data_IF_518396251509
#
_entry.id   IF_518396251509
#
_cell.length_a   1.000
_cell.length_b   1.000
_cell.length_c   1.000
_cell.angle_alpha   90.00
_cell.angle_beta   90.00
_cell.angle_gamma   90.00
#
_symmetry.space_group_name_H-M   'P 1'
#
loop_
_entity.id
_entity.type
_entity.pdbx_description
1 polymer ?
#
# COMPACT_ATOMS: atom_id res chain seq x y z
N UNK A 1 8.06 14.64 8.81
CA UNK A 1 8.54 14.73 7.53
C UNK A 1 10.47 14.11 7.45
N UNK A 2 10.70 13.38 8.53
CA UNK A 2 11.56 12.26 8.37
C UNK A 2 11.61 11.37 7.64
N UNK A 3 10.69 10.16 7.62
CA UNK A 3 9.83 9.21 7.21
C UNK A 3 9.68 9.60 5.27
N UNK A 4 8.97 11.07 4.91
CA UNK A 4 8.75 11.15 3.40
C UNK A 4 10.55 10.80 2.68
N UNK A 5 11.20 11.55 3.58
CA UNK A 5 13.21 12.03 2.81
C UNK A 5 13.45 10.36 2.90
N UNK A 6 13.29 9.59 3.65
CA UNK A 6 14.08 8.39 3.79
C UNK A 6 13.32 7.39 2.87
N UNK A 7 11.45 7.33 2.65
CA UNK A 7 10.96 6.76 1.55
C UNK A 7 11.91 7.20 0.52
N UNK A 8 11.73 8.38 0.09
CA UNK A 8 12.18 8.70 -1.35
C UNK A 8 13.32 8.61 -1.79
N UNK A 9 14.56 8.68 -0.94
CA UNK A 9 15.66 8.16 -0.76
C UNK A 9 16.00 6.07 -1.33
N UNK A 10 15.25 5.70 -0.38
CA UNK A 10 14.32 4.53 -0.55
C UNK A 10 14.07 4.24 -2.15
N UNK A 11 13.48 4.92 -2.64
CA UNK A 11 12.64 5.06 -3.97
C UNK A 11 13.81 4.91 -5.12
N UNK A 12 14.45 6.31 -4.82
CA UNK A 12 15.85 7.02 -5.84
C UNK A 12 16.66 5.54 -5.61
N UNK A 13 17.15 5.17 -4.65
CA UNK A 13 18.08 4.42 -4.84
C UNK A 13 17.88 2.39 -5.01
N UNK A 14 16.66 2.56 -5.22
CA UNK A 14 16.30 0.93 -5.93
C UNK A 14 14.82 1.33 -6.88
N UNK A 15 15.09 2.26 -7.47
CA UNK A 15 13.93 2.44 -8.75
C UNK A 15 13.66 1.78 -9.73
N UNK A 16 14.77 0.67 -10.02
CA UNK A 16 14.87 -0.20 -10.98
C UNK A 16 14.22 -1.40 -10.75
N UNK A 17 14.12 -1.61 -9.13
CA UNK A 17 13.61 -2.65 -8.04
C UNK A 17 11.95 -2.67 -8.35
N UNK A 18 11.89 -1.09 -7.92
CA UNK A 18 9.90 -0.71 -7.75
C UNK A 18 9.72 -0.61 -8.67
N UNK A 19 10.65 -0.29 -10.00
CA UNK A 19 9.55 -0.48 -11.70
C UNK A 19 9.52 -2.58 -12.06
N UNK A 20 10.47 -3.04 -11.70
CA UNK A 20 10.69 -4.44 -11.89
C UNK A 20 9.41 -4.70 -11.07
N UNK A 21 8.99 -4.40 -10.03
CA UNK A 21 7.83 -5.43 -9.04
C UNK A 21 6.46 -4.75 -9.71
N UNK A 22 6.75 -3.22 -10.04
CA UNK A 22 5.38 -2.29 -10.90
C UNK A 22 5.25 -3.39 -11.77
N UNK A 23 6.08 -3.84 -12.71
CA UNK A 23 5.71 -4.68 -13.99
C UNK A 23 5.01 -5.86 -13.98
N UNK A 24 5.96 -6.58 -12.66
CA UNK A 24 5.46 -8.03 -12.49
C UNK A 24 4.70 -8.25 -11.45
N UNK A 25 4.42 -7.67 -10.81
CA UNK A 25 3.55 -7.79 -9.55
C UNK A 25 2.63 -6.65 -9.46
N UNK A 26 2.04 -5.66 -9.61
CA UNK A 26 0.92 -4.65 -9.36
C UNK A 26 0.66 -4.02 -10.71
N UNK A 27 1.29 -4.04 -11.60
CA UNK A 27 0.48 -3.84 -13.00
C UNK A 27 -0.52 -5.43 -13.57
N UNK A 28 -0.34 -6.43 -13.10
CA UNK A 28 -0.43 -7.74 -13.11
C UNK A 28 -2.05 -7.12 -12.42
N UNK A 29 -1.70 -7.08 -11.03
CA UNK A 29 -2.91 -6.87 -10.37
C UNK A 29 -3.61 -5.98 -10.76
N UNK A 30 -3.23 -4.74 -10.93
CA UNK A 30 -4.54 -3.66 -11.43
C UNK A 30 -4.97 -4.51 -12.51
N UNK A 31 -4.61 -4.84 -13.38
CA UNK A 31 -5.31 -5.64 -15.25
C UNK A 31 -6.22 -6.62 -14.21
N UNK A 32 -6.03 -7.41 -13.89
CA UNK A 32 -6.71 -8.33 -13.17
C UNK A 32 -8.24 -7.74 -12.28
N UNK A 33 -7.86 -7.10 -11.61
CA UNK A 33 -8.60 -5.78 -10.93
C UNK A 33 -9.58 -5.09 -11.78
N UNK A 34 -9.70 -4.43 -12.83
CA UNK A 34 -10.43 -3.24 -13.71
C UNK A 34 -10.48 -4.94 -15.01
N UNK A 35 -10.48 -5.66 -15.07
CA UNK A 35 -10.85 -6.63 -15.69
C UNK A 35 -12.38 -7.58 -15.06
N UNK A 36 -12.16 -7.74 -13.79
CA UNK A 36 -12.98 -8.41 -12.64
C UNK A 36 -13.87 -7.43 -12.25
N UNK A 37 -13.86 -5.91 -12.66
CA UNK A 37 -14.72 -5.04 -11.89
C UNK A 37 -15.61 -4.82 -13.04
N UNK A 38 -14.93 -4.73 -14.54
CA UNK A 38 -15.71 -4.69 -15.40
C UNK A 38 -16.66 -5.84 -15.83
N UNK A 39 -16.50 -7.03 -15.61
CA UNK A 39 -17.17 -8.42 -15.55
C UNK A 39 -18.36 -7.89 -14.31
N UNK A 40 -17.96 -8.14 -13.19
CA UNK A 40 -19.00 -7.65 -11.98
C UNK A 40 -19.96 -6.46 -12.17
N UNK A 41 -19.54 -5.25 -12.93
CA UNK A 41 -20.61 -4.06 -13.23
C UNK A 41 -21.66 -4.30 -14.14
N UNK A 42 -20.95 -5.35 -14.76
CA UNK A 42 -21.90 -5.46 -16.54
C UNK A 42 -23.57 -5.60 -15.80
N UNK A 43 -23.95 -6.45 -15.17
CA UNK A 43 -25.06 -7.00 -14.65
C UNK A 43 -25.89 -5.32 -14.18
N UNK A 44 -24.87 -5.06 -13.02
CA UNK A 44 -25.86 -4.28 -12.15
C UNK A 44 -26.26 -2.91 -13.08
N UNK A 45 -25.10 -2.63 -14.36
CA UNK A 45 -25.29 -1.84 -15.03
C UNK A 45 -26.89 -1.80 -15.74
N UNK A 46 -26.94 -3.21 -16.10
CA UNK A 46 -28.35 -3.69 -17.07
C UNK A 46 -29.69 -3.02 -15.96
N UNK A 47 -29.77 -3.24 -14.84
CA UNK A 47 -30.49 -3.34 -13.77
C UNK A 47 -30.34 -1.35 -12.98
N UNK A 48 -29.54 -0.83 -14.12
CA UNK A 48 -29.36 0.91 -13.21
C UNK A 48 -29.05 0.76 -11.84
N UNK A 49 -28.68 -0.28 -11.58
CA UNK A 49 -27.97 -0.08 -10.06
C UNK A 49 -26.28 0.62 -9.58
N UNK A 50 -26.12 1.60 -9.38
CA UNK A 50 -24.77 2.38 -9.59
C UNK A 50 -24.22 2.13 -8.06
N UNK A 51 -24.64 2.26 -7.53
CA UNK A 51 -24.32 1.93 -5.76
C UNK A 51 -23.79 0.58 -5.45
N UNK A 52 -24.01 -0.25 -6.27
CA UNK A 52 -23.60 -1.29 -5.59
C UNK A 52 -22.49 -2.04 -6.66
N UNK A 53 -22.08 -1.19 -7.78
CA UNK A 53 -21.14 -1.32 -8.56
C UNK A 53 -19.83 -0.30 -7.60
N UNK A 54 -20.05 0.50 -6.95
CA UNK A 54 -18.90 1.30 -6.29
C UNK A 54 -18.71 0.52 -5.37
N UNK A 55 -19.57 -0.11 -4.38
CA UNK A 55 -19.45 -0.98 -3.26
C UNK A 55 -18.33 -1.86 -3.84
N UNK A 56 -18.69 -2.98 -4.96
CA UNK A 56 -17.72 -4.49 -4.92
C UNK A 56 -16.94 -3.13 -5.61
N UNK A 57 -16.44 -2.50 -6.16
CA UNK A 57 -15.42 -1.54 -6.76
C UNK A 57 -14.47 -1.04 -5.78
N UNK A 58 -15.05 -0.78 -5.16
CA UNK A 58 -14.22 -0.26 -3.62
C UNK A 58 -13.54 -1.53 -2.82
N UNK A 59 -14.39 -2.55 -2.63
CA UNK A 59 -13.94 -3.99 -2.20
C UNK A 59 -12.90 -4.37 -2.12
N UNK A 60 -12.85 -4.97 -3.87
CA UNK A 60 -11.72 -5.80 -4.76
C UNK A 60 -10.77 -4.60 -4.82
N UNK A 61 -10.89 -3.51 -4.63
CA UNK A 61 -9.92 -2.10 -4.94
C UNK A 61 -8.76 -2.42 -3.49
N UNK A 62 -9.74 -2.13 -2.41
CA UNK A 62 -8.83 -2.59 -0.92
C UNK A 62 -8.80 -3.80 -1.06
N UNK A 63 -8.66 -4.87 -1.39
CA UNK A 63 -8.42 -6.52 -1.60
C UNK A 63 -6.91 -6.34 -2.21
N UNK A 64 -6.81 -6.09 -3.64
CA UNK A 64 -5.80 -5.83 -4.13
C UNK A 64 -4.67 -4.77 -3.76
N UNK A 65 -4.73 -3.68 -3.14
CA UNK A 65 -4.07 -2.82 -2.53
C UNK A 65 -3.37 -3.62 -1.54
N UNK A 66 -3.84 -4.09 -0.33
CA UNK A 66 -3.28 -4.84 0.45
C UNK A 66 -2.35 -6.36 0.11
N UNK A 67 -2.56 -6.42 -1.30
CA UNK A 67 -1.45 -7.50 -1.98
C UNK A 67 -0.57 -7.26 -2.60
N UNK A 68 -0.85 -6.10 -3.03
CA UNK A 68 0.08 -5.04 -3.28
C UNK A 68 1.57 -4.39 -2.86
N UNK A 69 0.75 -4.09 -1.71
CA UNK A 69 1.98 -3.98 -0.77
C UNK A 69 3.06 -4.87 0.37
N UNK A 70 2.97 -6.04 -0.48
CA UNK A 70 3.89 -6.94 0.22
C UNK A 70 4.82 -6.77 -0.12
N UNK A 71 5.11 -6.68 -1.77
CA UNK A 71 6.64 -6.43 -2.17
C UNK A 71 7.14 -5.40 -1.51
N UNK A 72 6.38 -4.80 -1.49
CA UNK A 72 6.86 -2.88 -1.14
C UNK A 72 7.31 -2.87 0.56
N UNK A 73 6.65 -3.21 1.60
CA UNK A 73 6.73 -3.50 2.16
C UNK A 73 8.21 -4.28 2.69
N UNK A 74 8.53 -5.50 2.31
CA UNK A 74 9.47 -6.30 2.00
C UNK A 74 10.82 -5.63 2.02
N UNK A 75 10.36 -4.62 0.97
CA UNK A 75 11.51 -3.79 0.23
C UNK A 75 12.13 -2.97 1.12
N UNK A 76 10.67 -2.30 1.72
CA UNK A 76 11.25 -1.32 2.93
C UNK A 76 11.81 -1.82 4.47
N UNK A 77 11.65 -2.95 4.65
CA UNK A 77 12.11 -3.91 5.43
C UNK A 77 13.67 -4.28 5.26
N UNK A 78 13.64 -4.84 4.04
CA UNK A 78 15.24 -5.07 4.03
C UNK A 78 16.42 -4.15 3.87
N UNK A 79 15.77 -3.05 3.40
CA UNK A 79 16.76 -1.52 3.17
C UNK A 79 16.89 -0.99 4.32
N UNK A 80 16.32 -1.74 6.12
CA UNK A 80 15.90 -0.92 6.86
C UNK A 80 17.18 -2.04 7.83
N UNK A 81 16.76 -3.58 7.26
CA UNK A 81 17.50 -4.34 8.33
C UNK A 81 18.86 -4.86 7.86
N UNK A 82 19.20 -4.45 6.70
CA UNK A 82 20.19 -5.50 5.90
C UNK A 82 21.07 -3.90 5.37
N UNK A 83 20.95 -3.21 5.18
CA UNK A 83 21.00 -2.19 4.10
C UNK A 83 21.17 -2.18 2.62
N UNK A 84 20.27 -3.33 2.26
CA UNK A 84 20.61 -3.87 0.63
C UNK A 84 19.18 -4.63 0.36
N UNK A 85 18.39 -4.69 -0.95
CA UNK A 85 17.78 -5.18 -1.00
C UNK A 85 17.74 -6.60 -2.25
N UNK A 86 17.33 -7.34 -1.65
CA UNK A 86 17.38 -8.86 -2.36
C UNK A 86 16.36 -8.91 -3.33
N UNK A 87 16.20 -9.17 -4.74
CA UNK A 87 15.02 -9.56 -5.32
C UNK A 87 14.13 -10.79 -5.44
N UNK A 88 14.82 -11.70 -5.18
CA UNK A 88 14.14 -13.09 -4.66
C UNK A 88 13.59 -13.57 -3.49
N UNK A 89 13.98 -12.43 -2.62
CA UNK A 89 13.16 -12.21 -1.07
C UNK A 89 11.96 -11.52 -1.17
N UNK A 90 12.04 -10.55 -2.07
CA UNK A 90 11.24 -9.74 -2.44
C UNK A 90 9.54 -10.86 -2.51
N UNK A 91 10.34 -11.61 -3.45
CA UNK A 91 8.93 -12.52 -4.46
C UNK A 91 9.04 -13.33 -3.43
N UNK A 92 9.80 -14.09 -2.57
CA UNK A 92 9.81 -14.97 -1.95
C UNK A 92 8.35 -15.10 -0.91
N UNK A 93 8.47 -13.42 -0.02
CA UNK A 93 7.74 -12.93 0.73
C UNK A 93 6.65 -12.37 0.21
N UNK A 94 6.53 -12.15 -0.99
CA UNK A 94 5.41 -12.22 -1.36
C UNK A 94 4.48 -13.32 -2.04
N UNK A 95 5.15 -14.03 -2.28
CA UNK A 95 3.93 -15.66 -2.33
C UNK A 95 3.86 -15.56 -0.66
N UNK A 96 5.07 -15.85 -0.16
CA UNK A 96 4.63 -16.37 1.35
C UNK A 96 3.26 -15.57 1.79
N UNK A 97 3.33 -14.36 1.71
CA UNK A 97 2.15 -13.43 2.74
C UNK A 97 1.05 -13.32 1.84
N UNK A 98 0.91 -13.75 0.50
CA UNK A 98 -0.54 -13.28 -0.28
C UNK A 98 -1.20 -13.78 -0.21
N UNK A 99 -1.30 -15.17 0.69
CA UNK A 99 -2.42 -15.93 0.73
C UNK A 99 -2.98 -15.09 1.91
N UNK A 100 -2.02 -14.42 3.21
CA UNK A 100 -2.69 -14.26 4.13
C UNK A 100 -3.48 -12.84 3.97
N UNK A 101 -2.64 -11.80 3.10
CA UNK A 101 -2.93 -10.39 3.23
C UNK A 101 -4.02 -10.76 2.23
N UNK A 102 -4.39 -11.91 0.94
CA UNK A 102 -6.03 -12.00 0.49
C UNK A 102 -6.78 -12.09 1.56
N UNK A 103 -6.68 -13.48 2.55
CA UNK A 103 -8.04 -13.81 3.16
C UNK A 103 -8.09 -12.89 4.24
N UNK A 104 -7.12 -11.80 4.94
CA UNK A 104 -7.74 -11.08 5.90
C UNK A 104 -8.06 -9.47 5.16
N UNK A 105 -7.64 -9.47 3.80
CA UNK A 105 -8.43 -8.43 3.03
C UNK A 105 -9.61 -8.39 2.83
N UNK A 106 -10.57 -9.53 2.85
CA UNK A 106 -11.87 -9.78 2.63
C UNK A 106 -12.71 -8.96 3.62
N UNK A 107 -12.92 -9.35 4.60
CA UNK A 107 -13.55 -8.76 6.25
C UNK A 107 -12.91 -7.52 6.41
N UNK A 108 -12.00 -6.95 6.42
CA UNK A 108 -11.46 -5.79 6.17
C UNK A 108 -11.69 -4.64 5.18
N UNK A 109 -11.82 -5.18 4.35
CA UNK A 109 -12.29 -4.46 3.09
C UNK A 109 -13.80 -4.25 2.76
N UNK A 110 -14.48 -5.38 3.30
CA UNK A 110 -16.03 -4.82 4.27
C UNK A 110 -16.16 -4.27 4.88
N UNK A 111 -15.64 -4.23 6.11
CA UNK A 111 -15.67 -3.49 7.37
C UNK A 111 -15.36 -1.45 6.41
N UNK A 112 -14.26 -1.74 6.11
CA UNK A 112 -13.81 -0.17 6.07
C UNK A 112 -14.93 0.20 4.78
N UNK A 113 -15.18 -0.09 3.58
CA UNK A 113 -16.18 -0.05 2.61
C UNK A 113 -17.45 0.38 3.59
N UNK A 114 -18.13 -0.51 4.05
CA UNK A 114 -19.44 -0.41 5.46
C UNK A 114 -19.42 0.90 5.97
N UNK A 115 -17.85 1.34 6.52
CA UNK A 115 -17.25 2.28 7.31
C UNK A 115 -18.10 4.27 6.18
N UNK A 116 -17.07 3.51 5.01
CA UNK A 116 -17.46 4.94 4.14
C UNK A 116 -19.21 5.05 3.80
N UNK A 117 -19.51 3.91 3.79
CA UNK A 117 -21.15 3.79 3.40
C UNK A 117 -22.03 4.57 4.70
N UNK A 118 -21.65 4.45 5.78
CA UNK A 118 -21.96 5.28 6.84
C UNK A 118 -22.20 6.54 6.56
N UNK A 119 -20.39 6.86 6.67
CA UNK A 119 -19.60 8.13 6.63
C UNK A 119 -18.70 8.19 6.13
N UNK A 120 -17.76 9.12 5.65
CA UNK A 120 -16.80 8.71 5.00
C UNK A 120 -15.60 8.76 6.48
N UNK A 121 -16.03 9.94 7.64
CA UNK A 121 -14.83 9.84 8.55
C UNK A 121 -14.74 8.75 8.91
N UNK A 122 -15.79 7.49 9.06
CA UNK A 122 -15.87 6.51 10.02
C UNK A 122 -14.85 5.25 9.02
N UNK A 123 -15.47 5.53 7.86
CA UNK A 123 -14.09 5.02 6.56
C UNK A 123 -12.79 5.66 6.80
N UNK A 124 -12.47 6.29 7.26
CA UNK A 124 -10.98 7.08 6.78
C UNK A 124 -10.67 6.10 8.27
N UNK A 125 -11.20 6.63 9.18
CA UNK A 125 -10.74 6.18 10.61
C UNK A 125 -10.63 4.43 10.56
N UNK A 126 -11.71 3.22 10.44
CA UNK A 126 -11.32 2.32 10.34
C UNK A 126 -10.21 1.70 9.09
N UNK A 127 -9.76 2.84 8.08
CA UNK A 127 -8.69 2.62 7.26
C UNK A 127 -7.66 2.89 7.76
N UNK A 128 -7.37 3.91 8.77
CA UNK A 128 -5.73 3.93 9.26
C UNK A 128 -5.87 3.16 10.25
N UNK A 129 -6.78 2.57 11.08
CA UNK A 129 -6.66 1.67 12.05
C UNK A 129 -5.83 0.20 11.31
N UNK A 130 -6.72 -0.39 10.17
CA UNK A 130 -6.34 -1.47 9.63
C UNK A 130 -5.53 -1.86 8.68
N UNK A 131 -5.32 -0.19 8.11
CA UNK A 131 -3.94 -0.60 7.22
C UNK A 131 -2.70 -0.68 7.65
N UNK A 132 -2.34 -1.18 8.94
CA UNK A 132 -1.12 -1.47 9.64
C UNK A 132 -1.21 -3.07 9.10
N UNK A 133 -2.50 -3.44 8.89
CA UNK A 133 -1.92 -5.11 8.93
C UNK A 133 -1.17 -5.91 7.99
N UNK A 134 -1.18 -5.83 6.59
CA UNK A 134 0.29 -5.86 5.99
C UNK A 134 1.75 -5.63 6.41
N UNK A 135 2.03 -4.60 7.13
CA UNK A 135 2.81 -3.92 7.52
C UNK A 135 3.40 -5.20 8.85
N UNK A 136 2.69 -5.37 9.86
CA UNK A 136 2.66 -6.09 10.86
C UNK A 136 3.05 -7.49 10.27
N UNK A 137 2.10 -7.91 9.59
CA UNK A 137 2.13 -9.20 9.11
C UNK A 137 3.52 -9.27 8.34
N UNK A 138 4.03 -8.90 7.82
CA UNK A 138 5.76 -8.73 6.32
C UNK A 138 6.52 -8.59 7.42
N UNK A 139 6.46 -7.50 8.47
CA UNK A 139 7.74 -6.80 8.90
C UNK A 139 8.19 -8.46 10.78
N UNK A 140 6.84 -8.16 11.21
CA UNK A 140 7.44 -8.99 12.18
C UNK A 140 6.14 -10.87 11.99
N UNK A 141 6.06 -10.89 11.17
CA UNK A 141 5.17 -12.39 10.84
C UNK A 141 4.37 -12.90 11.98
N UNK A 142 3.89 -12.18 12.61
CA UNK A 142 2.91 -12.67 13.66
C UNK A 142 1.65 -13.35 13.14
N UNK A 143 1.23 -14.12 14.54
CA UNK A 143 -0.55 -14.38 13.93
C UNK A 143 -1.70 -13.71 13.90
N UNK A 144 -2.19 -14.28 13.35
CA UNK A 144 -3.79 -13.21 12.69
C UNK A 144 -4.28 -12.14 13.66
N UNK A 145 -4.30 -13.16 14.81
CA UNK A 145 -4.97 -12.29 16.13
C UNK A 145 -4.10 -11.30 16.86
N UNK A 146 -2.77 -11.54 16.57
CA UNK A 146 -1.69 -10.45 17.10
C UNK A 146 -1.68 -9.44 16.02
N UNK A 147 -1.60 -9.72 14.40
CA UNK A 147 -1.47 -8.69 13.54
C UNK A 147 -2.64 -7.80 14.16
N UNK A 148 -3.72 -7.95 13.73
CA UNK A 148 -4.80 -6.90 14.33
C UNK A 148 -4.50 -6.23 15.04
N UNK A 149 -4.50 -6.75 16.16
CA UNK A 149 -4.24 -6.02 17.58
C UNK A 149 -2.95 -4.93 17.92
N UNK A 150 -1.73 -5.42 16.97
CA UNK A 150 -0.99 -4.60 16.70
C UNK A 150 -1.04 -3.41 15.72
N UNK A 151 -1.71 -3.83 14.22
CA UNK A 151 -2.24 -2.29 13.44
C UNK A 151 -3.13 -1.76 13.90
N UNK A 152 -4.06 -2.14 15.20
CA UNK A 152 -4.89 -1.05 15.94
C UNK A 152 -4.27 -0.26 16.48
N UNK A 153 -2.92 -0.69 17.51
CA UNK A 153 -2.37 0.00 18.19
C UNK A 153 -1.74 0.65 17.46
N UNK A 154 -0.54 0.54 16.18
CA UNK A 154 0.09 1.27 15.61
C UNK A 154 -0.81 2.37 15.28
N UNK A 155 -1.91 2.12 14.14
CA UNK A 155 -2.69 2.81 13.68
C UNK A 155 -3.56 3.59 14.92
N UNK A 156 -3.83 3.45 16.19
CA UNK A 156 -3.97 4.81 17.03
C UNK A 156 -2.65 5.68 17.68
N UNK A 157 -1.92 5.15 17.88
CA UNK A 157 -1.11 6.26 18.18
C UNK A 157 -0.17 6.74 17.37
N UNK A 158 -0.35 6.50 16.19
CA UNK A 158 -0.08 7.25 14.77
C UNK A 158 -0.89 7.73 13.77
N UNK A 159 -1.94 8.01 14.66
CA UNK A 159 -3.72 8.57 13.99
C UNK A 159 -3.36 9.56 13.13
N UNK A 160 -2.81 10.70 13.68
CA UNK A 160 -3.10 11.90 13.26
C UNK A 160 -1.86 11.98 11.62
N UNK A 161 -0.42 11.42 11.91
CA UNK A 161 0.65 11.01 11.59
C UNK A 161 0.17 10.10 10.13
N UNK A 162 -0.41 9.09 10.41
CA UNK A 162 -0.74 8.65 8.89
C UNK A 162 -2.31 8.76 8.47
N UNK A 163 -3.07 9.34 9.02
CA UNK A 163 -4.35 10.12 8.45
C UNK A 163 -3.97 11.31 7.12
N UNK A 164 -2.60 11.83 7.78
CA UNK A 164 -2.25 13.71 6.74
C UNK A 164 -1.64 13.09 5.88
N UNK A 165 -0.53 11.66 6.22
CA UNK A 165 0.02 11.01 4.71
C UNK A 165 -0.94 10.42 3.92
N UNK A 166 -2.25 9.87 4.51
CA UNK A 166 -3.30 9.25 3.66
C UNK A 166 -3.84 10.29 2.60
N UNK A 167 -4.35 11.58 3.40
CA UNK A 167 -5.10 12.66 2.56
C UNK A 167 -4.44 13.01 1.60
N UNK A 168 -2.55 13.57 2.17
CA UNK A 168 -1.97 13.65 0.82
C UNK A 168 -1.88 12.90 0.02
N UNK A 169 -1.91 11.56 -0.15
CA UNK A 169 -1.41 10.98 -0.68
C UNK A 169 -2.88 10.72 -1.50
N UNK A 170 -4.07 10.77 -1.55
CA UNK A 170 -5.42 10.81 -1.64
C UNK A 170 -5.52 12.03 -2.59
N UNK A 171 -5.23 13.23 -2.07
CA UNK A 171 -5.11 14.69 -2.80
C UNK A 171 -4.29 14.46 -4.12
N UNK A 172 -2.96 14.04 -3.97
CA UNK A 172 -1.92 14.14 -5.12
C UNK A 172 -2.35 13.07 -6.34
N UNK A 173 -2.91 11.98 -5.84
CA UNK A 173 -3.93 10.79 -6.43
C UNK A 173 -4.78 11.61 -7.37
N UNK A 174 -5.74 12.10 -6.64
CA UNK A 174 -7.06 12.91 -7.37
C UNK A 174 -6.35 14.06 -8.53
N UNK A 175 -5.87 14.92 -8.07
CA UNK A 175 -5.48 15.75 -8.76
C UNK A 175 -4.61 15.13 -9.97
N UNK A 176 -3.49 14.01 -9.97
CA UNK A 176 -2.99 13.21 -10.87
C UNK A 176 -4.22 12.10 -11.80
N UNK A 177 -4.48 11.77 -11.34
CA UNK A 177 -5.96 11.36 -12.20
C UNK A 177 -6.85 12.27 -12.45
N UNK A 178 -6.99 13.14 -12.41
CA UNK A 178 -7.56 14.31 -13.08
C UNK A 178 -6.91 14.70 -14.25
N UNK A 179 -5.38 15.24 -14.40
CA UNK A 179 -4.50 15.59 -14.89
C UNK A 179 -4.43 14.23 -16.31
N UNK A 180 -4.39 13.61 -15.76
CA UNK A 180 -4.65 12.30 -16.85
C UNK A 180 -5.58 12.16 -17.96
N UNK A 181 -7.01 12.16 -16.93
CA UNK A 181 -7.91 11.92 -17.73
C UNK A 181 -8.39 13.23 -18.15
N UNK A 182 -8.48 14.18 -18.11
CA UNK A 182 -8.37 15.82 -18.85
C UNK A 182 -7.19 15.59 -20.66
N UNK A 183 -5.90 15.18 -19.74
CA UNK A 183 -5.35 15.19 -21.09
C UNK A 183 -5.78 13.91 -22.16
N UNK A 184 -6.11 12.70 -21.75
CA UNK A 184 -6.44 11.64 -22.91
C UNK A 184 -7.77 12.40 -23.56
N UNK A 185 -8.59 13.15 -22.63
CA UNK A 185 -9.78 13.29 -22.99
C UNK A 185 -9.57 14.60 -24.69
N UNK A 186 -8.56 15.19 -24.15
CA UNK A 186 -7.96 15.98 -25.19
C UNK A 186 -7.69 15.76 -26.29
N UNK A 187 -6.43 14.92 -26.12
CA UNK A 187 -5.89 13.94 -26.78
C UNK A 187 -6.38 13.44 -28.02
N UNK A 188 -7.17 12.09 -27.70
CA UNK A 188 -8.13 10.67 -28.15
C UNK A 188 -9.15 10.86 -27.77
N UNK A 189 -10.00 11.13 -26.64
CA UNK A 189 -11.11 10.42 -26.70
C UNK A 189 -11.26 9.37 -26.07
N UNK A 190 -10.49 8.31 -26.51
CA UNK A 190 -10.32 7.05 -26.17
C UNK A 190 -9.98 6.61 -24.14
N UNK A 191 -10.43 6.85 -23.70
CA UNK A 191 -10.56 6.21 -22.13
C UNK A 191 -9.49 4.95 -21.45
N UNK A 192 -9.74 4.57 -22.44
CA UNK A 192 -8.71 3.27 -22.43
C UNK A 192 -7.63 3.69 -22.46
N UNK A 193 -6.83 4.14 -23.02
CA UNK A 193 -5.22 5.35 -23.00
C UNK A 193 -5.79 5.76 -21.78
N UNK A 194 -6.63 6.77 -20.79
CA UNK A 194 -6.55 6.92 -19.79
C UNK A 194 -6.38 6.02 -18.69
N UNK A 195 -7.21 4.84 -18.55
CA UNK A 195 -6.60 3.94 -17.81
C UNK A 195 -4.92 3.52 -17.77
N UNK A 196 -4.82 3.19 -18.82
CA UNK A 196 -3.62 2.73 -19.03
C UNK A 196 -2.21 4.07 -17.87
N UNK A 197 -2.29 5.11 -18.58
CA UNK A 197 -1.78 6.34 -17.85
C UNK A 197 -2.13 6.40 -16.15
N UNK A 198 -3.26 6.10 -15.74
CA UNK A 198 -3.44 6.36 -14.80
C UNK A 198 -2.72 4.70 -13.86
N UNK A 199 -3.10 3.62 -14.58
CA UNK A 199 -2.26 2.10 -13.62
C UNK A 199 -0.66 2.59 -13.59
N UNK A 200 -0.16 3.36 -14.50
CA UNK A 200 1.38 3.26 -14.49
C UNK A 200 1.59 4.60 -13.62
N UNK A 201 1.05 5.41 -13.51
CA UNK A 201 1.11 6.98 -12.41
C UNK A 201 0.43 5.86 -11.00
N UNK A 202 -0.48 4.91 -10.98
CA UNK A 202 -0.67 4.17 -9.46
C UNK A 202 0.59 3.61 -9.38
N UNK A 203 1.44 3.04 -10.28
CA UNK A 203 2.43 1.68 -10.00
C UNK A 203 3.82 2.54 -9.66
N UNK A 204 4.12 3.99 -9.94
CA UNK A 204 4.99 4.96 -9.71
C UNK A 204 5.35 5.48 -8.38
N UNK A 205 3.91 5.76 -8.09
CA UNK A 205 3.04 6.57 -6.71
C UNK A 205 2.78 5.98 -5.46
N UNK A 206 2.28 4.52 -5.65
CA UNK A 206 1.69 4.23 -4.40
C UNK A 206 3.20 3.49 -4.08
N UNK A 207 4.40 3.02 -4.10
CA UNK A 207 5.54 2.90 -3.77
C UNK A 207 5.92 3.63 -2.88
N UNK A 208 5.31 5.22 -2.85
CA UNK A 208 6.29 6.26 -2.03
C UNK A 208 5.72 6.36 -1.15
N UNK A 209 4.39 6.06 -0.96
CA UNK A 209 3.25 5.88 -0.33
C UNK A 209 3.57 4.75 1.02
N UNK A 210 3.76 3.22 0.54
CA UNK A 210 3.92 2.19 1.07
C UNK A 210 5.70 2.31 2.19
N UNK A 211 6.24 2.97 1.03
CA UNK A 211 7.83 3.40 1.91
C UNK A 211 7.55 4.25 3.33
N UNK A 212 6.48 5.22 3.03
CA UNK A 212 6.51 6.01 4.05
C UNK A 212 5.56 5.50 5.41
N UNK A 213 4.76 4.90 4.98
CA UNK A 213 3.98 4.30 6.17
C UNK A 213 5.00 3.23 6.99
N UNK A 214 5.77 2.54 5.94
CA UNK A 214 6.68 1.34 6.51
C UNK A 214 7.63 1.75 7.71
N UNK A 215 8.48 3.09 6.87
CA UNK A 215 9.66 3.39 7.46
C UNK A 215 9.05 3.86 8.67
N UNK A 216 7.49 4.70 9.18
CA UNK A 216 6.80 5.31 9.94
C UNK A 216 6.72 3.76 11.04
N UNK A 217 6.60 2.66 10.68
CA UNK A 217 6.08 1.40 11.32
C UNK A 217 7.25 0.76 11.56
N UNK A 218 8.53 1.29 11.62
CA UNK A 218 9.97 0.09 11.59
C UNK A 218 10.11 1.05 12.71
N UNK A 219 9.71 2.63 12.84
CA UNK A 219 10.35 3.36 13.78
C UNK A 219 9.66 3.12 15.52
N UNK A 220 8.19 3.04 15.06
CA UNK A 220 7.46 2.82 15.64
C UNK A 220 7.73 1.31 16.56
N UNK A 221 8.19 0.40 15.82
CA UNK A 221 8.28 -0.74 16.73
C UNK A 221 9.49 -0.67 17.35
N UNK A 222 10.65 0.04 17.20
CA UNK A 222 11.80 0.04 17.90
C UNK A 222 12.72 -0.33 16.79
N UNK A 223 12.57 -0.63 15.68
CA UNK A 223 13.45 -1.92 15.31
C UNK A 223 14.93 -1.13 14.73
N UNK A 224 14.21 0.83 14.55
CA UNK A 224 15.35 1.48 13.87
C UNK A 224 16.40 1.87 14.99
N UNK A 225 15.90 1.88 16.67
CA UNK A 225 16.65 2.07 17.62
C UNK A 225 17.82 0.95 17.99
N UNK A 226 17.13 -0.51 17.36
CA UNK A 226 18.07 -1.34 18.24
C UNK A 226 19.24 -1.58 17.01
N UNK A 227 19.10 -1.01 15.86
CA UNK A 227 20.01 -1.35 14.50
C UNK A 227 20.93 -0.26 15.13
N UNK A 228 20.53 0.77 15.41
CA UNK A 228 21.44 2.28 15.33
C UNK A 228 22.15 1.47 17.15
N UNK A 229 21.87 1.02 17.89
CA UNK A 229 22.10 0.72 19.32
C UNK A 229 24.05 -0.45 18.63
N UNK A 230 23.16 -1.60 17.87
CA UNK A 230 24.22 -2.01 17.62
C UNK A 230 25.27 -1.78 16.54
N UNK A 231 25.54 -0.77 15.83
CA UNK A 231 26.18 -0.43 15.12
C UNK A 231 27.32 0.44 15.81
N UNK A 232 26.52 1.28 16.68
CA UNK A 232 27.35 1.93 17.79
C UNK A 232 27.77 1.36 19.15
N UNK A 233 27.59 -0.35 19.07
CA UNK A 233 28.45 -1.03 19.86
C UNK A 233 29.67 -1.56 19.11
N UNK A 234 29.17 -2.33 17.65
CA UNK A 234 30.18 -2.75 16.96
C UNK A 234 31.06 -1.52 17.07
N UNK A 235 30.94 -0.56 16.03
CA UNK A 235 32.17 0.84 16.46
C UNK A 235 32.79 1.12 17.73
N UNK A 236 32.44 0.68 18.70
CA UNK A 236 33.20 0.41 20.16
C UNK A 236 34.07 -0.56 20.21
N UNK A 237 33.60 -1.82 19.74
CA UNK A 237 34.42 -2.94 19.88
C UNK A 237 35.74 -2.76 18.71
N UNK A 238 35.47 -2.11 17.78
CA UNK A 238 36.45 -1.58 16.90
C UNK A 238 37.75 -0.63 17.43
N UNK A 239 37.66 0.03 18.59
CA UNK A 239 38.18 1.08 19.41
C UNK A 239 38.99 0.18 20.95
N UNK A 240 38.55 -1.15 20.57
CA UNK A 240 39.05 -1.87 22.05
C UNK A 240 40.33 -2.68 21.71
#
# INVERSE_FOLDING_TARGET
MAYLKEAFKLYKNNFLRVLLIGVTVLLPIQLIFTILINYVAMPFQYFNLPLWISIFQSIFMLISIFVMFIPLISMAAQDTRLGSVKTGKLYGDTIKYAFFAYLISIPVSILITAGFLVFIVPGVILLVLLMGIPFVKVIDDEKPKAVIKKSISFGKENFLSMCGVLLCFAAFDTVGSYLVTLAASILNGQMAVANWFLMILNMLVLPLFVFTVAKAYLVWNGETDLIQEKAYVQQLEQYR
#
